data_IF_897025026342
#
_entry.id   IF_897025026342
#
_cell.length_a   1.000
_cell.length_b   1.000
_cell.length_c   1.000
_cell.angle_alpha   90.00
_cell.angle_beta   90.00
_cell.angle_gamma   90.00
#
_symmetry.space_group_name_H-M   'P 1'
#
loop_
_entity.id
_entity.type
_entity.pdbx_description
1 polymer ?
#
# COMPACT_ATOMS: atom_id res chain seq x y z
N UNK A 1 44.83 1.61 7.65
CA UNK A 1 43.63 1.95 8.33
C UNK A 1 42.29 1.51 7.18
N UNK A 2 41.87 0.58 7.28
CA UNK A 2 40.89 -0.05 6.38
C UNK A 2 39.46 0.06 7.38
N UNK A 3 38.74 0.85 5.96
CA UNK A 3 37.36 1.13 6.51
C UNK A 3 36.34 -0.18 6.55
N UNK A 4 35.02 -0.18 7.22
CA UNK A 4 34.59 -1.12 7.62
C UNK A 4 33.63 -1.35 6.88
N UNK A 5 33.26 -2.53 6.02
CA UNK A 5 32.55 -3.31 4.51
C UNK A 5 30.86 -3.18 5.25
N UNK A 6 30.63 -2.77 6.47
CA UNK A 6 29.19 -2.97 6.58
C UNK A 6 28.16 -1.86 6.30
N UNK A 7 28.57 -0.80 5.48
CA UNK A 7 28.06 0.12 4.97
C UNK A 7 27.70 -0.15 3.37
N UNK A 8 28.22 -0.77 3.08
CA UNK A 8 27.73 -1.11 1.19
C UNK A 8 26.47 -2.43 1.10
N UNK A 9 25.89 -2.58 2.21
CA UNK A 9 24.47 -3.59 2.24
C UNK A 9 23.31 -2.92 2.45
N UNK A 10 23.18 -1.44 2.56
CA UNK A 10 22.40 -0.63 2.89
C UNK A 10 21.61 -0.20 1.11
N UNK A 11 22.12 -0.57 0.34
CA UNK A 11 21.58 -0.49 -1.42
C UNK A 11 19.93 -0.83 -0.97
N UNK A 12 19.27 0.17 -1.16
CA UNK A 12 18.13 -0.53 -1.24
C UNK A 12 17.60 -0.96 -2.43
N UNK A 13 17.51 -2.04 -2.45
CA UNK A 13 16.99 -2.75 -3.82
C UNK A 13 15.74 -2.12 -4.13
N UNK A 14 15.96 -1.29 -5.01
CA UNK A 14 14.52 -0.54 -5.59
C UNK A 14 14.10 -1.54 -6.46
N UNK A 15 12.72 -2.22 -5.98
CA UNK A 15 11.81 -3.26 -6.82
C UNK A 15 11.23 -1.93 -7.69
N UNK A 16 11.31 -2.45 -8.77
CA UNK A 16 10.23 -1.76 -10.18
C UNK A 16 8.93 -1.46 -9.14
N UNK A 17 8.42 -2.09 -9.04
CA UNK A 17 7.12 -1.87 -8.15
C UNK A 17 6.93 -0.74 -7.05
N UNK A 18 8.73 -0.79 -6.56
CA UNK A 18 8.73 0.25 -5.06
C UNK A 18 8.95 1.76 -5.34
N UNK A 19 9.44 1.56 -7.14
CA UNK A 19 9.87 2.94 -7.52
C UNK A 19 8.87 3.65 -8.03
N UNK A 20 7.79 3.21 -8.90
CA UNK A 20 6.23 3.56 -9.41
C UNK A 20 5.46 4.30 -7.58
N UNK A 21 5.59 3.76 -6.66
CA UNK A 21 4.61 3.84 -5.38
C UNK A 21 5.20 5.47 -4.54
N UNK A 22 6.74 5.17 -4.93
CA UNK A 22 7.67 6.11 -4.66
C UNK A 22 7.21 7.24 -5.36
N UNK A 23 6.94 7.93 -6.74
CA UNK A 23 7.24 8.27 -7.29
C UNK A 23 5.45 8.90 -7.15
N UNK A 24 4.53 8.50 -7.09
CA UNK A 24 3.37 8.44 -7.10
C UNK A 24 3.17 9.43 -5.53
N UNK A 25 3.80 8.97 -4.81
CA UNK A 25 3.89 9.81 -3.39
C UNK A 25 4.67 10.86 -3.46
N UNK A 26 6.16 10.89 -3.68
CA UNK A 26 6.49 12.39 -4.57
C UNK A 26 5.56 13.05 -5.12
N UNK A 27 5.00 12.94 -6.12
CA UNK A 27 4.16 13.76 -7.01
C UNK A 27 2.24 14.44 -6.55
N UNK A 28 1.81 13.41 -5.47
CA UNK A 28 1.43 13.74 -4.31
C UNK A 28 1.32 15.04 -2.98
N UNK A 29 2.73 15.18 -3.11
CA UNK A 29 3.40 15.97 -1.78
C UNK A 29 3.35 17.46 -3.24
N UNK A 30 4.12 16.91 -3.83
CA UNK A 30 3.97 17.87 -5.11
C UNK A 30 2.78 18.73 -5.28
N UNK A 31 1.89 18.19 -5.86
CA UNK A 31 0.19 18.45 -5.75
C UNK A 31 -0.39 19.10 -4.68
N UNK A 32 -0.36 18.83 -3.53
CA UNK A 32 -0.78 19.50 -2.03
C UNK A 32 -0.12 20.53 -2.04
N UNK A 33 1.25 20.78 -2.30
CA UNK A 33 2.14 21.93 -2.39
C UNK A 33 1.55 22.99 -3.17
N UNK A 34 0.76 22.47 -4.57
CA UNK A 34 0.25 22.77 -5.18
C UNK A 34 -1.28 23.60 -5.21
N UNK A 35 -1.79 22.60 -4.86
CA UNK A 35 -3.27 23.10 -4.14
C UNK A 35 -3.19 23.98 -2.98
N UNK A 36 -2.19 23.90 -2.07
CA UNK A 36 -2.22 24.74 -0.97
C UNK A 36 -2.22 26.36 -1.32
N UNK A 37 -0.98 26.14 -2.95
CA UNK A 37 -0.84 27.55 -3.01
C UNK A 37 -1.86 28.74 -3.61
N UNK A 38 -3.17 27.97 -4.40
CA UNK A 38 -3.92 28.45 -5.19
C UNK A 38 -5.25 28.42 -4.43
N UNK A 39 -5.22 27.92 -3.44
CA UNK A 39 -6.48 27.77 -2.44
C UNK A 39 -6.95 29.53 -2.14
N UNK A 40 -7.84 29.48 -2.39
CA UNK A 40 -8.58 30.66 -2.16
C UNK A 40 -10.28 30.46 -0.97
N UNK A 41 -10.51 31.20 -0.28
CA UNK A 41 -11.82 30.47 0.43
C UNK A 41 -12.55 31.41 0.13
N UNK A 42 -13.71 30.89 -0.46
CA UNK A 42 -15.20 31.31 -1.21
C UNK A 42 -15.80 31.67 0.51
N UNK A 43 -15.96 33.30 0.56
CA UNK A 43 -16.95 33.62 1.29
C UNK A 43 -18.40 33.52 1.62
N UNK A 44 -18.46 32.53 0.30
CA UNK A 44 -20.34 32.49 0.40
C UNK A 44 -20.51 30.65 0.95
N UNK A 45 -21.59 30.63 2.11
CA UNK A 45 -21.16 29.10 2.97
C UNK A 45 -21.15 28.08 1.97
N UNK A 46 -22.52 27.90 1.29
CA UNK A 46 -22.66 26.64 0.20
C UNK A 46 -21.53 26.86 -0.60
N UNK A 47 -20.61 27.53 -0.92
CA UNK A 47 -19.37 27.17 -2.00
C UNK A 47 -18.27 26.77 -0.88
N UNK A 48 -18.05 27.04 0.15
CA UNK A 48 -17.08 26.81 1.07
C UNK A 48 -17.61 24.78 0.87
N UNK A 49 -18.36 24.50 1.25
CA UNK A 49 -18.68 23.47 1.27
C UNK A 49 -18.01 22.90 0.00
N UNK A 50 -19.18 23.02 -1.14
CA UNK A 50 -18.99 22.28 -2.34
C UNK A 50 -17.20 22.85 -2.54
N UNK A 51 -16.83 23.87 -2.45
CA UNK A 51 -15.07 23.40 -2.71
C UNK A 51 -14.57 22.78 -2.00
N UNK A 52 -14.66 22.94 -0.75
CA UNK A 52 -14.17 21.31 -0.13
C UNK A 52 -14.19 20.02 -0.31
N UNK A 53 -15.53 19.53 -0.80
CA UNK A 53 -15.75 18.17 -0.78
C UNK A 53 -15.10 18.37 -2.19
N UNK A 54 -14.86 18.86 -3.08
CA UNK A 54 -13.95 18.80 -4.10
C UNK A 54 -12.65 18.60 -4.42
N UNK A 55 -11.66 19.70 -3.62
CA UNK A 55 -10.72 19.98 -3.28
C UNK A 55 -10.09 18.56 -2.23
N UNK A 56 -11.33 17.97 -1.49
CA UNK A 56 -11.04 16.62 -0.97
C UNK A 56 -10.98 15.46 -2.07
N UNK A 57 -12.23 15.18 -2.48
CA UNK A 57 -12.66 14.09 -3.51
C UNK A 57 -11.47 14.25 -4.93
N UNK A 58 -11.53 15.06 -5.53
CA UNK A 58 -11.13 14.95 -6.68
C UNK A 58 -9.69 14.60 -6.82
N UNK A 59 -8.91 15.14 -6.03
CA UNK A 59 -7.27 14.17 -5.68
C UNK A 59 -7.06 12.91 -5.38
N UNK A 60 -8.38 12.71 -4.22
CA UNK A 60 -8.25 11.42 -3.61
C UNK A 60 -8.57 10.76 -4.93
N UNK A 61 -9.34 10.86 -5.87
CA UNK A 61 -9.94 9.83 -7.06
C UNK A 61 -8.80 9.82 -7.74
N UNK A 62 -8.36 10.70 -8.55
CA UNK A 62 -7.38 11.20 -9.49
C UNK A 62 -6.35 9.78 -8.67
N UNK A 63 -5.97 9.99 -7.39
CA UNK A 63 -4.87 9.47 -7.22
C UNK A 63 -5.00 7.92 -6.88
N UNK A 64 -6.33 7.65 -6.82
CA UNK A 64 -6.87 6.37 -6.39
C UNK A 64 -6.80 5.82 -8.43
N UNK A 65 -7.47 6.21 -8.60
CA UNK A 65 -7.70 5.50 -10.27
C UNK A 65 -6.19 5.40 -11.08
N UNK A 66 -5.27 6.57 -11.16
CA UNK A 66 -3.69 6.28 -11.47
C UNK A 66 -2.97 4.91 -10.48
N UNK A 67 -2.75 5.05 -9.22
CA UNK A 67 -2.53 4.22 -8.79
C UNK A 67 -3.18 2.85 -9.26
N UNK A 68 -4.52 2.42 -9.37
CA UNK A 68 -5.28 1.66 -9.68
C UNK A 68 -4.77 1.03 -11.40
N UNK A 69 -4.86 1.39 -12.01
CA UNK A 69 -4.06 1.86 -13.35
C UNK A 69 -3.12 1.32 -13.32
N UNK A 70 -1.81 1.29 -12.89
CA UNK A 70 -0.37 1.27 -12.98
C UNK A 70 -0.33 0.02 -12.24
N UNK A 71 -0.75 0.13 -11.33
CA UNK A 71 -1.07 -1.73 -10.56
C UNK A 71 -1.66 -2.53 -10.74
N UNK A 72 -3.15 -2.42 -12.39
CA UNK A 72 -3.25 -3.65 -13.09
C UNK A 72 -2.55 -3.54 -14.07
N UNK A 73 -1.38 -2.64 -14.44
CA UNK A 73 -0.44 -3.07 -15.58
C UNK A 73 0.50 -3.91 -15.37
N UNK A 74 1.14 -3.75 -13.75
CA UNK A 74 2.24 -4.48 -12.76
C UNK A 74 1.70 -5.80 -13.00
N UNK A 75 0.75 -6.03 -12.51
CA UNK A 75 -0.12 -7.16 -12.57
C UNK A 75 0.35 -8.15 -13.54
N UNK A 76 -0.22 -7.37 -14.34
CA UNK A 76 -0.50 -7.89 -15.85
C UNK A 76 1.05 -8.32 -16.24
N UNK A 77 2.24 -7.79 -16.58
CA UNK A 77 3.44 -7.87 -16.19
C UNK A 77 3.89 -9.36 -15.84
N UNK A 78 3.44 -9.20 -14.59
CA UNK A 78 3.85 -10.43 -13.98
C UNK A 78 3.32 -12.22 -14.28
N UNK A 79 2.24 -12.14 -14.56
CA UNK A 79 1.45 -12.93 -15.23
C UNK A 79 2.36 -13.37 -16.14
N UNK A 80 2.47 -11.87 -16.98
CA UNK A 80 2.47 -12.86 -18.53
C UNK A 80 4.24 -13.49 -18.02
N UNK A 81 5.56 -13.11 -17.46
CA UNK A 81 6.43 -13.26 -17.49
C UNK A 81 6.33 -14.47 -16.61
N UNK A 82 5.18 -15.06 -15.74
CA UNK A 82 5.32 -16.37 -15.05
C UNK A 82 5.06 -17.57 -16.06
N UNK A 83 4.13 -17.04 -17.01
CA UNK A 83 3.73 -18.15 -18.41
C UNK A 83 5.06 -18.65 -18.96
N UNK A 84 5.95 -17.45 -19.36
CA UNK A 84 6.95 -17.94 -20.18
C UNK A 84 8.00 -18.82 -19.14
N UNK A 85 8.39 -18.23 -17.93
CA UNK A 85 8.84 -19.74 -16.98
C UNK A 85 8.51 -21.29 -17.22
N UNK A 86 7.28 -21.28 -17.10
CA UNK A 86 6.85 -22.55 -16.93
C UNK A 86 6.66 -23.01 -18.16
N UNK A 87 6.15 -22.31 -19.43
CA UNK A 87 6.42 -23.22 -20.88
C UNK A 87 7.75 -23.45 -21.37
N UNK A 88 8.91 -22.37 -21.07
CA UNK A 88 10.47 -22.92 -21.31
C UNK A 88 10.75 -23.95 -20.14
N UNK A 89 10.42 -24.11 -19.11
CA UNK A 89 10.58 -25.58 -18.31
C UNK A 89 10.09 -26.57 -19.06
N UNK A 90 8.78 -26.75 -19.25
CA UNK A 90 8.28 -28.06 -20.18
C UNK A 90 8.88 -28.42 -20.99
N UNK A 91 9.70 -27.81 -22.48
CA UNK A 91 10.37 -27.99 -23.44
C UNK A 91 12.31 -28.27 -23.17
N UNK A 92 12.24 -28.95 -22.24
CA UNK A 92 13.91 -29.74 -22.05
C UNK A 92 13.45 -31.19 -22.37
N UNK A 93 14.13 -30.98 -23.76
CA UNK A 93 14.36 -32.58 -24.92
C UNK A 93 14.86 -33.53 -23.93
N UNK A 94 13.82 -35.00 -23.49
CA UNK A 94 14.28 -36.10 -23.52
C UNK A 94 15.63 -36.21 -24.53
N UNK A 95 16.39 -35.90 -24.85
CA UNK A 95 17.43 -36.41 -25.47
C UNK A 95 19.12 -36.53 -25.01
N UNK A 96 19.35 -36.34 -23.73
CA UNK A 96 20.30 -36.60 -22.86
C UNK A 96 19.94 -37.79 -21.63
N UNK A 97 19.68 -38.70 -21.82
CA UNK A 97 19.27 -39.82 -21.12
C UNK A 97 19.87 -41.07 -21.98
N UNK A 98 20.16 -41.29 -22.76
CA UNK A 98 20.69 -42.33 -23.38
C UNK A 98 22.07 -43.12 -22.74
N UNK A 99 22.40 -43.32 -21.17
CA UNK A 99 22.86 -44.45 -20.67
C UNK A 99 22.79 -44.22 -19.04
N UNK A 100 21.80 -45.09 -19.16
CA UNK A 100 21.49 -46.32 -17.73
C UNK A 100 19.73 -46.74 -18.09
N UNK A 101 20.18 -47.78 -18.58
CA UNK A 101 20.08 -49.30 -17.80
C UNK A 101 18.81 -49.47 -17.31
N UNK A 102 17.60 -49.77 -18.71
CA UNK A 102 16.37 -51.22 -19.11
C UNK A 102 15.86 -51.45 -17.17
N UNK A 103 14.84 -51.11 -17.85
CA UNK A 103 13.56 -52.16 -17.68
C UNK A 103 12.37 -51.69 -18.36
N UNK A 104 11.22 -52.80 -18.83
CA UNK A 104 10.04 -53.04 -20.07
C UNK A 104 8.81 -52.54 -18.75
N UNK A 105 7.31 -52.00 -19.47
CA UNK A 105 6.31 -51.79 -18.99
C UNK A 105 5.94 -50.85 -18.31
N UNK A 106 4.56 -50.19 -18.63
CA UNK A 106 3.56 -49.93 -19.45
C UNK A 106 2.88 -48.65 -19.87
N UNK A 107 3.23 -48.15 -20.92
CA UNK A 107 2.19 -46.62 -21.27
C UNK A 107 0.58 -47.01 -21.54
N UNK A 108 -0.06 -46.54 -21.04
CA UNK A 108 -1.38 -46.11 -20.94
C UNK A 108 -1.80 -44.82 -21.10
N UNK A 109 -2.11 -44.61 -22.49
CA UNK A 109 -2.63 -42.90 -22.85
C UNK A 109 -3.88 -42.88 -22.57
N UNK A 110 -3.46 -41.56 -21.49
CA UNK A 110 -4.80 -40.75 -21.66
C UNK A 110 -4.24 -39.56 -21.47
N UNK A 111 -5.31 -38.98 -23.62
CA UNK A 111 -5.35 -38.01 -23.84
C UNK A 111 -6.33 -37.44 -22.46
N UNK A 112 -5.89 -35.94 -22.22
CA UNK A 112 -7.34 -35.10 -21.22
C UNK A 112 -6.66 -34.19 -21.58
N UNK A 113 -7.45 -33.16 -22.46
CA UNK A 113 -7.77 -31.46 -22.14
C UNK A 113 -8.71 -31.54 -21.25
N UNK A 114 -7.56 -30.99 -20.42
CA UNK A 114 -8.56 -30.48 -19.18
C UNK A 114 -8.37 -28.82 -18.85
N UNK A 115 -8.90 -28.15 -20.11
CA UNK A 115 -9.64 -26.30 -19.99
C UNK A 115 -9.94 -26.39 -18.01
N UNK A 116 -8.84 -26.99 -17.01
CA UNK A 116 -9.50 -27.04 -15.75
C UNK A 116 -9.63 -25.10 -15.14
N UNK A 117 -11.01 -24.73 -15.43
CA UNK A 117 -11.61 -23.47 -15.30
C UNK A 117 -11.36 -23.33 -13.71
N UNK A 118 -10.47 -22.66 -13.60
CA UNK A 118 -10.39 -22.31 -11.72
C UNK A 118 -11.35 -20.80 -11.48
N UNK A 119 -12.46 -21.21 -11.22
CA UNK A 119 -13.41 -20.10 -10.98
C UNK A 119 -13.80 -20.41 -9.29
N UNK A 120 -12.90 -20.41 -8.33
CA UNK A 120 -13.24 -20.05 -6.81
C UNK A 120 -12.27 -20.48 -5.92
N UNK A 121 -11.71 -19.47 -6.17
CA UNK A 121 -10.29 -19.09 -4.89
C UNK A 121 -9.82 -17.46 -4.82
N UNK A 122 -10.61 -16.87 -5.35
CA UNK A 122 -9.86 -15.17 -5.52
C UNK A 122 -10.60 -14.15 -4.42
N UNK A 123 -10.38 -14.90 -3.41
CA UNK A 123 -11.39 -14.00 -1.91
C UNK A 123 -10.55 -13.37 -1.17
N UNK A 124 -8.79 -13.64 -0.91
CA UNK A 124 -7.94 -12.76 -0.21
C UNK A 124 -6.60 -12.30 -0.97
N UNK A 125 -6.59 -12.35 -2.29
CA UNK A 125 -5.87 -11.52 -3.23
C UNK A 125 -6.23 -10.07 -3.80
N UNK A 126 -7.32 -9.67 -4.03
CA UNK A 126 -7.91 -9.03 -4.07
C UNK A 126 -8.16 -7.62 -3.06
N UNK A 127 -7.90 -8.28 -1.67
CA UNK A 127 -8.28 -7.36 -0.72
C UNK A 127 -6.63 -6.72 -0.33
N UNK A 128 -5.89 -7.43 -0.64
CA UNK A 128 -4.55 -7.06 -0.49
C UNK A 128 -3.83 -5.96 -1.60
N UNK A 129 -4.50 -6.44 -2.94
CA UNK A 129 -4.32 -5.86 -3.87
C UNK A 129 -4.91 -4.12 -3.62
N UNK A 130 -6.09 -4.04 -3.40
CA UNK A 130 -7.06 -2.76 -2.96
C UNK A 130 -6.39 -2.03 -1.99
N UNK A 131 -6.13 -2.65 -1.20
CA UNK A 131 -5.12 -2.03 0.14
C UNK A 131 -3.94 -1.46 0.08
N UNK A 132 -3.24 -1.95 -1.23
CA UNK A 132 -1.82 -1.10 -1.74
C UNK A 132 -2.13 0.13 -2.53
N UNK A 133 -3.37 0.29 -3.34
CA UNK A 133 -3.86 0.97 -4.24
C UNK A 133 -4.72 2.03 -3.12
N UNK A 134 -5.18 2.22 -1.94
CA UNK A 134 -5.79 3.09 -0.92
C UNK A 134 -4.49 3.69 0.13
N UNK A 135 -3.47 3.23 -0.32
CA UNK A 135 -1.96 4.11 0.50
C UNK A 135 -1.95 5.57 0.17
N UNK A 136 -1.93 5.75 -1.33
CA UNK A 136 -1.64 6.89 -1.58
C UNK A 136 -3.18 8.01 -1.48
N UNK A 137 -4.28 7.49 -1.73
CA UNK A 137 -5.36 8.16 -1.49
C UNK A 137 -5.32 8.61 0.17
N UNK A 138 -5.17 7.75 0.79
CA UNK A 138 -5.21 8.13 2.46
C UNK A 138 -3.90 8.69 2.89
N UNK A 139 -3.00 8.40 1.99
CA UNK A 139 -1.37 9.76 2.35
C UNK A 139 -2.44 11.00 1.85
N UNK A 140 -2.93 11.51 0.71
CA UNK A 140 -3.85 12.19 0.63
C UNK A 140 -4.55 12.87 1.44
N UNK A 141 -5.69 12.04 1.47
CA UNK A 141 -6.22 12.75 2.96
C UNK A 141 -5.79 13.74 3.96
N UNK A 142 -4.61 12.54 5.06
CA UNK A 142 -3.80 12.92 5.80
C UNK A 142 -2.89 14.33 5.47
N UNK A 143 -2.77 14.71 4.51
CA UNK A 143 -2.29 15.60 4.03
C UNK A 143 -3.09 17.07 4.18
N UNK A 144 -4.24 17.17 3.45
CA UNK A 144 -5.27 18.08 3.28
C UNK A 144 -5.82 17.81 4.38
N UNK A 145 -6.12 17.00 5.40
CA UNK A 145 -6.34 17.50 6.86
C UNK A 145 -5.20 18.13 7.45
N UNK A 146 -4.01 17.80 7.29
CA UNK A 146 -3.06 18.30 8.21
C UNK A 146 -2.50 20.06 8.16
N UNK A 147 -2.99 20.04 6.62
CA UNK A 147 -2.53 21.81 6.57
C UNK A 147 -3.40 22.35 6.88
N UNK A 148 -4.98 22.09 6.99
CA UNK A 148 -5.66 22.50 8.30
C UNK A 148 -6.53 23.89 7.50
N UNK A 149 -6.35 24.23 7.04
CA UNK A 149 -6.29 25.45 5.70
C UNK A 149 -8.00 25.56 5.56
N UNK A 150 -8.02 24.32 4.93
CA UNK A 150 -9.64 23.69 4.62
C UNK A 150 -10.53 23.49 5.51
N UNK A 151 -9.86 23.10 6.54
CA UNK A 151 -10.87 22.95 8.00
C UNK A 151 -11.01 24.51 8.39
N UNK A 152 -10.18 25.30 8.84
CA UNK A 152 -10.44 26.64 9.51
C UNK A 152 -11.24 27.53 8.23
N UNK A 153 -11.47 27.49 6.26
CA UNK A 153 -12.38 27.94 6.03
C UNK A 153 -13.92 27.26 5.87
N UNK A 154 -13.93 25.88 6.22
CA UNK A 154 -15.22 25.22 6.33
C UNK A 154 -15.53 25.90 7.76
N UNK A 155 -14.97 26.20 8.60
CA UNK A 155 -15.52 26.08 10.45
C UNK A 155 -15.30 27.81 10.56
N UNK A 156 -15.13 28.86 9.68
CA UNK A 156 -15.43 30.01 9.88
C UNK A 156 -16.61 30.50 9.16
N UNK A 157 -17.65 30.50 10.27
CA UNK A 157 -19.25 31.10 9.88
C UNK A 157 -18.78 32.63 9.57
N UNK A 158 -18.89 32.84 7.97
CA UNK A 158 -18.72 34.02 7.43
C UNK A 158 -20.10 34.53 7.41
N UNK A 159 -20.71 35.57 8.34
CA UNK A 159 -21.65 36.12 8.05
C UNK A 159 -21.68 37.20 6.66
N UNK A 160 -22.91 36.82 5.82
CA UNK A 160 -23.12 37.86 4.70
C UNK A 160 -22.84 39.06 4.08
N UNK A 161 -21.81 39.27 3.69
CA UNK A 161 -21.57 40.94 3.58
C UNK A 161 -19.94 41.52 3.73
N UNK A 162 -19.76 42.10 2.52
CA UNK A 162 -18.31 42.22 2.11
C UNK A 162 -17.15 41.39 1.56
N UNK A 163 -17.14 40.56 0.77
CA UNK A 163 -15.65 39.72 -0.18
C UNK A 163 -14.71 40.93 -0.46
N UNK A 164 -13.56 41.21 -0.21
CA UNK A 164 -12.69 41.69 -0.79
C UNK A 164 -11.54 40.81 -1.73
N UNK A 165 -11.44 41.56 -3.09
CA UNK A 165 -10.90 40.37 -3.63
C UNK A 165 -9.39 40.51 -3.55
N UNK A 166 -8.49 40.28 -2.42
CA UNK A 166 -7.09 40.67 -1.97
C UNK A 166 -6.30 39.43 -1.59
N UNK A 167 -5.29 38.81 -2.01
CA UNK A 167 -4.42 37.59 -1.55
C UNK A 167 -3.71 38.16 0.05
N UNK A 168 -4.46 37.21 0.90
CA UNK A 168 -4.19 38.61 2.40
C UNK A 168 -3.40 36.61 3.27
N UNK A 169 -3.36 36.52 4.25
CA UNK A 169 -2.98 35.67 5.12
C UNK A 169 -4.36 35.15 5.47
N UNK A 170 -4.27 33.53 5.85
CA UNK A 170 -5.06 32.42 5.55
C UNK A 170 -6.52 32.92 7.23
N UNK A 171 -6.35 33.83 8.02
CA UNK A 171 -7.37 34.50 8.70
C UNK A 171 -8.00 36.10 8.22
N UNK A 172 -7.55 36.68 6.89
CA UNK A 172 -8.16 37.60 6.66
C UNK A 172 -8.80 37.90 5.07
N UNK A 173 -9.56 36.66 4.89
CA UNK A 173 -9.81 36.34 3.26
C UNK A 173 -11.17 36.81 3.06
N UNK A 174 -11.85 37.53 4.16
CA UNK A 174 -13.80 37.57 3.82
C UNK A 174 -13.50 38.64 5.05
N UNK A 175 -13.07 39.86 5.78
CA UNK A 175 -13.27 40.94 6.52
C UNK A 175 -12.22 41.56 6.78
N UNK A 176 -12.58 43.16 6.90
CA UNK A 176 -11.33 44.40 7.19
C UNK A 176 -11.74 45.08 8.62
N UNK A 177 -13.26 44.74 8.94
CA UNK A 177 -13.16 45.88 10.11
C UNK A 177 -14.45 45.26 11.10
N UNK A 178 -13.77 44.63 12.33
CA UNK A 178 -14.36 45.05 13.43
C UNK A 178 -13.73 43.63 15.00
N UNK A 179 -13.53 44.07 15.95
CA UNK A 179 -12.72 43.70 16.82
C UNK A 179 -12.70 42.18 16.64
N UNK A 180 -10.96 41.83 16.12
CA UNK A 180 -10.66 40.95 15.83
C UNK A 180 -10.21 39.46 16.82
N UNK A 181 -10.92 39.80 18.04
CA UNK A 181 -10.08 38.74 18.97
C UNK A 181 -11.51 37.58 19.12
N UNK A 182 -12.49 37.54 18.86
CA UNK A 182 -13.07 35.83 18.87
C UNK A 182 -13.03 34.78 17.56
N UNK A 183 -13.34 36.00 16.35
CA UNK A 183 -12.93 35.36 15.31
C UNK A 183 -11.53 34.29 14.69
N UNK A 184 -10.71 35.33 15.13
CA UNK A 184 -9.15 34.79 15.03
C UNK A 184 -9.12 34.02 16.01
N UNK A 185 -9.37 34.00 17.19
CA UNK A 185 -8.93 32.70 17.99
C UNK A 185 -9.78 31.36 17.64
N UNK A 186 -10.95 30.89 17.44
CA UNK A 186 -11.66 30.06 16.46
C UNK A 186 -11.05 29.98 15.23
N UNK A 187 -10.51 30.66 14.17
CA UNK A 187 -9.67 30.23 13.26
C UNK A 187 -8.39 29.26 13.93
N UNK A 188 -7.16 29.95 14.69
CA UNK A 188 -6.76 29.17 15.10
C UNK A 188 -6.83 28.09 15.93
N UNK A 189 -7.97 28.08 16.18
CA UNK A 189 -8.13 26.99 17.52
C UNK A 189 -8.23 25.96 16.36
N UNK A 190 -9.29 26.18 15.18
CA UNK A 190 -9.84 25.11 14.38
C UNK A 190 -8.27 24.40 13.83
N UNK A 191 -7.41 25.71 13.37
CA UNK A 191 -6.29 25.32 12.47
C UNK A 191 -5.30 24.42 13.48
N UNK A 192 -4.96 24.53 14.87
CA UNK A 192 -4.09 23.58 16.15
C UNK A 192 -4.95 22.35 15.89
N UNK A 193 -6.17 22.38 15.64
CA UNK A 193 -6.87 21.27 16.16
C UNK A 193 -7.05 20.08 15.23
N UNK A 194 -7.05 21.05 13.47
CA UNK A 194 -6.84 19.95 12.56
C UNK A 194 -5.58 19.41 12.07
N UNK A 195 -4.73 20.28 12.43
CA UNK A 195 -3.08 19.60 12.62
C UNK A 195 -3.11 18.58 13.77
N UNK A 196 -3.55 18.49 14.99
CA UNK A 196 -3.47 17.25 16.11
C UNK A 196 -4.25 16.17 15.19
N UNK A 197 -5.20 16.09 14.87
CA UNK A 197 -6.33 15.41 14.23
C UNK A 197 -5.39 14.83 12.98
N UNK A 198 -4.66 15.26 11.94
CA UNK A 198 -4.09 14.80 10.88
C UNK A 198 -3.00 14.21 11.56
N UNK A 199 -1.87 14.66 12.48
CA UNK A 199 -0.86 13.62 13.01
C UNK A 199 -1.51 12.69 14.04
N UNK A 200 -2.67 12.53 14.56
CA UNK A 200 -3.50 11.55 14.99
C UNK A 200 -3.80 10.32 14.62
N UNK A 201 -4.52 11.08 13.08
CA UNK A 201 -4.75 9.93 12.26
C UNK A 201 -3.39 9.11 11.60
N UNK A 202 -2.01 10.06 11.56
CA UNK A 202 -1.22 9.14 10.87
C UNK A 202 -0.69 8.59 11.61
N UNK A 203 -0.45 8.67 13.02
CA UNK A 203 0.12 8.09 14.17
C UNK A 203 -0.81 6.38 14.00
N UNK A 204 -2.29 6.75 14.09
CA UNK A 204 -3.05 5.42 14.31
C UNK A 204 -2.83 4.61 12.82
N UNK A 205 -3.28 5.36 12.02
CA UNK A 205 -2.36 4.62 10.57
C UNK A 205 -1.15 3.73 10.59
N UNK A 206 -0.38 4.12 11.17
CA UNK A 206 0.90 3.82 11.26
C UNK A 206 1.08 2.56 12.46
N UNK A 207 0.63 2.59 13.45
CA UNK A 207 0.08 1.63 14.70
C UNK A 207 -0.57 0.42 13.63
N UNK A 208 -1.69 0.55 13.16
CA UNK A 208 -2.64 -0.41 12.32
C UNK A 208 -1.60 -0.98 11.33
N UNK A 209 -0.89 -0.57 10.89
CA UNK A 209 0.11 -1.05 9.54
C UNK A 209 0.97 -1.64 10.09
N UNK A 210 1.81 -1.44 11.89
CA UNK A 210 2.74 -1.78 12.27
C UNK A 210 2.43 -2.93 12.82
N UNK A 211 1.33 -3.17 13.64
CA UNK A 211 0.74 -4.68 13.91
C UNK A 211 0.10 -5.14 13.36
N UNK A 212 -0.08 -5.11 11.68
CA UNK A 212 -0.51 -5.66 11.05
C UNK A 212 0.80 -6.89 10.54
N UNK A 213 2.01 -5.89 10.49
CA UNK A 213 3.17 -6.65 9.71
C UNK A 213 3.89 -7.53 11.20
N UNK A 214 3.78 -6.98 11.91
CA UNK A 214 3.69 -7.60 13.54
C UNK A 214 3.25 -9.23 13.40
N UNK A 215 1.81 -9.15 13.14
CA UNK A 215 0.92 -9.97 12.75
C UNK A 215 1.48 -11.52 11.70
N UNK A 216 1.79 -10.78 10.61
CA UNK A 216 2.04 -11.43 9.42
C UNK A 216 3.61 -11.88 9.30
N UNK A 217 3.89 -11.33 10.06
CA UNK A 217 5.74 -11.64 10.53
C UNK A 217 5.84 -12.78 11.25
N UNK A 218 4.63 -13.08 12.31
CA UNK A 218 4.64 -13.64 13.51
C UNK A 218 4.29 -14.85 12.85
N UNK A 219 2.83 -15.28 12.09
CA UNK A 219 2.33 -16.21 11.61
C UNK A 219 3.38 -17.17 10.52
N UNK A 220 4.13 -15.77 10.01
CA UNK A 220 5.22 -16.73 9.09
C UNK A 220 6.25 -17.46 9.74
N UNK A 221 7.11 -17.01 10.71
CA UNK A 221 7.79 -17.56 11.67
C UNK A 221 6.99 -18.71 12.23
N UNK A 222 6.05 -19.18 12.76
CA UNK A 222 5.23 -20.53 13.07
C UNK A 222 5.54 -21.26 12.43
N UNK A 223 5.12 -21.03 11.42
CA UNK A 223 5.22 -21.95 10.08
C UNK A 223 6.58 -22.79 9.39
N UNK A 224 7.48 -21.94 9.61
CA UNK A 224 8.94 -22.19 9.33
C UNK A 224 9.41 -23.20 10.81
N UNK A 225 8.61 -23.03 11.80
CA UNK A 225 9.38 -23.81 13.06
C UNK A 225 8.60 -25.31 13.09
N UNK A 226 7.16 -25.59 12.18
CA UNK A 226 6.67 -26.69 12.22
C UNK A 226 7.17 -27.13 10.95
N UNK A 227 8.11 -26.95 10.38
CA UNK A 227 8.38 -27.80 8.87
C UNK A 227 9.37 -28.53 9.58
N UNK A 228 10.95 -27.82 10.22
CA UNK A 228 11.74 -28.11 10.99
C UNK A 228 11.33 -29.21 12.00
N UNK A 229 9.84 -29.35 12.64
CA UNK A 229 10.28 -30.31 13.54
C UNK A 229 9.38 -31.91 12.84
N UNK A 230 8.94 -31.30 11.23
CA UNK A 230 8.39 -32.72 10.71
C UNK A 230 10.04 -33.77 10.02
N UNK A 231 10.74 -32.61 9.55
CA UNK A 231 12.11 -33.35 8.94
C UNK A 231 12.65 -34.25 9.80
N UNK A 232 12.87 -33.42 11.14
CA UNK A 232 13.85 -34.28 12.31
C UNK A 232 13.02 -35.38 13.14
N UNK A 233 11.81 -36.60 12.54
CA UNK A 233 10.89 -37.61 13.11
C UNK A 233 11.16 -38.54 11.49
N UNK A 234 11.50 -38.05 10.26
CA UNK A 234 11.75 -38.70 9.38
C UNK A 234 13.11 -39.63 9.65
N UNK A 235 14.27 -38.74 10.35
CA UNK A 235 15.79 -39.41 10.10
C UNK A 235 15.80 -40.49 11.45
N UNK A 236 15.09 -40.80 12.30
CA UNK A 236 15.00 -41.70 13.18
C UNK A 236 14.94 -43.29 12.31
N UNK A 237 15.76 -43.80 11.95
CA UNK A 237 16.08 -45.24 11.97
C UNK A 237 15.21 -46.20 12.43
N UNK A 238 14.16 -47.02 12.74
CA UNK A 238 13.65 -47.67 12.88
C UNK A 238 14.54 -48.69 13.61
N UNK A 239 15.09 -48.90 14.73
CA UNK A 239 15.99 -49.53 15.10
C UNK A 239 15.13 -51.03 15.79
N UNK A 240 15.15 -51.62 14.53
CA UNK A 240 13.99 -53.58 15.48
C UNK A 240 14.43 -54.43 16.02
N UNK A 241 14.50 -54.05 17.17
CA UNK A 241 15.07 -54.54 17.92
C UNK A 241 14.26 -56.33 18.17
N UNK A 242 15.12 -56.86 17.25
CA UNK A 242 15.29 -58.51 17.34
C UNK A 242 16.21 -59.32 18.23
N UNK A 243 16.16 -59.72 19.77
CA UNK A 243 17.37 -60.48 19.74
C UNK A 243 16.26 -61.11 21.36
N UNK A 244 15.50 -62.20 21.07
CA UNK A 244 14.95 -63.28 21.66
C UNK A 244 16.11 -63.72 22.96
N UNK A 245 15.22 -64.29 24.39
CA UNK A 245 15.60 -64.95 25.13
C UNK A 245 15.86 -66.30 25.11
N UNK A 246 17.36 -66.42 25.14
CA UNK A 246 17.45 -67.97 25.32
C UNK A 246 17.99 -68.40 26.87
N UNK A 247 17.89 -69.43 27.58
CA UNK A 247 18.07 -69.48 28.42
C UNK A 247 19.19 -71.21 28.48
#
# INVERSE_FOLDING_TARGET
>A
MGMPQMLQKLSPKINKKNGFLILILVGLVVAADFVEKDFMCPCEEVLRWVFFVFYLFIPGFITLTVTYCIMCELYKEDFASQKSDVENKGQKTPEERREQRSSPIEETNEESDEAEKSDDAEGPRNCRFFLKCCIPTVVWIILFFSDGRFVACLCTELMEGYADSNPHPPWEWCHKQRNLTYAQQRAQTSHKYSKVVGFGCLFFVSIIIMIYKCRVIHKASKQQTHKQTAVQYEDIPLQEGARADES
#
